data_IF_447803650043
#
_entry.id   IF_447803650043
#
_cell.length_a   1.000
_cell.length_b   1.000
_cell.length_c   1.000
_cell.angle_alpha   90.00
_cell.angle_beta   90.00
_cell.angle_gamma   90.00
#
_symmetry.space_group_name_H-M   'P 1'
#
loop_
_entity.id
_entity.type
_entity.pdbx_description
1 polymer ?
#
# COMPACT_ATOMS: atom_id res chain seq x y z
N UNK A 1 -28.59 -2.67 8.90
CA UNK A 1 -29.22 -3.47 9.93
C UNK A 1 -28.67 -5.10 9.62
N UNK A 2 -28.56 -5.58 10.45
CA UNK A 2 -27.81 -6.62 10.84
C UNK A 2 -28.57 -7.91 10.48
N UNK A 3 -28.29 -8.86 9.55
CA UNK A 3 -28.78 -10.25 8.90
C UNK A 3 -28.46 -11.33 9.05
N UNK A 4 -29.31 -12.67 9.11
CA UNK A 4 -28.29 -13.75 9.02
C UNK A 4 -29.00 -14.56 7.73
N UNK A 5 -27.96 -15.53 7.41
CA UNK A 5 -28.80 -15.87 6.02
C UNK A 5 -28.30 -17.38 6.19
N UNK A 6 -29.02 -18.33 5.90
CA UNK A 6 -28.65 -20.03 5.49
C UNK A 6 -27.21 -19.82 4.86
N UNK A 7 -26.57 -20.92 4.89
CA UNK A 7 -25.64 -21.45 4.04
C UNK A 7 -25.52 -21.36 2.52
N UNK A 8 -26.70 -21.50 1.73
CA UNK A 8 -26.76 -21.30 0.22
C UNK A 8 -27.35 -20.26 0.14
N UNK A 9 -27.51 -19.38 0.85
CA UNK A 9 -27.93 -17.64 0.16
C UNK A 9 -26.82 -17.06 -0.53
N UNK A 10 -27.06 -16.72 -1.76
CA UNK A 10 -25.81 -15.92 -2.57
C UNK A 10 -26.01 -14.32 -2.98
N UNK A 11 -27.76 -14.13 -2.67
CA UNK A 11 -28.17 -12.98 -3.31
C UNK A 11 -28.62 -11.59 -1.93
N UNK A 12 -28.42 -12.09 -0.49
CA UNK A 12 -28.88 -11.14 0.18
C UNK A 12 -30.00 -9.78 -0.15
N UNK A 13 -30.66 -9.88 -0.86
CA UNK A 13 -31.76 -8.90 -0.80
C UNK A 13 -33.01 -9.12 -0.14
N UNK A 14 -33.01 -10.17 0.56
CA UNK A 14 -34.26 -10.04 1.79
C UNK A 14 -33.69 -9.75 2.86
N UNK A 15 -34.33 -9.55 3.72
CA UNK A 15 -34.11 -9.46 5.39
C UNK A 15 -33.45 -10.63 6.07
N UNK A 16 -33.42 -11.91 5.63
CA UNK A 16 -32.82 -13.14 5.73
C UNK A 16 -33.59 -14.08 6.53
N UNK A 17 -32.73 -14.95 7.11
CA UNK A 17 -33.49 -15.84 8.01
C UNK A 17 -34.20 -15.41 9.80
N UNK A 18 -33.26 -14.23 10.38
CA UNK A 18 -33.40 -13.26 11.09
C UNK A 18 -32.63 -11.86 11.04
N UNK A 19 -33.27 -10.73 11.54
CA UNK A 19 -32.80 -9.87 11.61
C UNK A 19 -32.29 -9.72 13.32
N UNK A 20 -30.84 -9.37 13.29
CA UNK A 20 -30.80 -9.33 14.51
C UNK A 20 -29.87 -8.03 15.42
N UNK A 21 -30.03 -8.22 16.81
CA UNK A 21 -29.93 -6.92 17.52
C UNK A 21 -28.66 -7.22 18.50
N UNK A 22 -27.34 -7.41 17.67
CA UNK A 22 -26.14 -7.75 18.07
C UNK A 22 -25.73 -6.92 19.88
N UNK A 23 -25.42 -7.33 20.74
CA UNK A 23 -23.95 -6.38 21.30
C UNK A 23 -22.89 -5.71 21.02
N UNK A 24 -22.53 -6.33 20.55
CA UNK A 24 -21.19 -5.67 19.17
C UNK A 24 -21.20 -6.31 18.12
N UNK A 25 -21.20 -5.29 16.72
CA UNK A 25 -20.89 -5.97 15.75
C UNK A 25 -19.40 -5.07 15.04
N UNK A 26 -18.89 -5.13 15.28
CA UNK A 26 -17.45 -4.95 14.32
C UNK A 26 -16.26 -5.32 13.30
N UNK A 27 -16.22 -4.77 12.58
CA UNK A 27 -15.75 -4.94 10.70
C UNK A 27 -14.63 -4.45 11.11
N UNK A 28 -13.30 -5.25 10.76
CA UNK A 28 -11.98 -5.20 10.89
C UNK A 28 -11.96 -5.57 9.52
N UNK A 29 -10.81 -4.40 9.01
CA UNK A 29 -10.25 -4.24 7.30
C UNK A 29 -9.25 -3.62 7.38
N UNK A 30 -7.75 -4.40 6.78
CA UNK A 30 -6.51 -3.94 6.28
C UNK A 30 -7.19 -4.10 4.79
N UNK A 31 -5.93 -2.86 3.85
CA UNK A 31 -5.48 -3.16 3.22
C UNK A 31 -4.55 -4.25 2.65
N UNK A 32 -4.99 -5.14 1.50
CA UNK A 32 -4.30 -6.23 0.99
C UNK A 32 -4.30 -7.87 2.62
N UNK A 33 -4.81 -7.38 3.17
CA UNK A 33 -4.81 -7.99 4.57
C UNK A 33 -6.43 -8.82 5.22
N UNK A 34 -6.37 -8.61 6.24
CA UNK A 34 -7.55 -9.41 7.29
C UNK A 34 -8.84 -8.75 6.72
N UNK A 35 -10.45 -9.62 6.60
CA UNK A 35 -11.33 -8.83 6.53
C UNK A 35 -12.61 -9.28 7.02
N UNK A 36 -12.81 -9.09 8.63
CA UNK A 36 -13.72 -9.92 9.23
C UNK A 36 -14.58 -9.61 9.60
N UNK A 37 -16.04 -9.94 10.68
CA UNK A 37 -16.70 -9.41 11.82
C UNK A 37 -16.23 -9.81 13.00
N UNK A 38 -16.02 -9.30 13.70
CA UNK A 38 -16.24 -9.86 15.44
C UNK A 38 -18.02 -9.57 16.02
N UNK A 39 -18.83 -10.61 16.26
CA UNK A 39 -20.04 -10.34 16.51
C UNK A 39 -20.36 -10.87 17.87
N UNK A 40 -21.14 -10.33 18.58
CA UNK A 40 -21.57 -10.42 20.09
C UNK A 40 -23.02 -10.48 20.28
N UNK A 41 -23.65 -11.32 20.19
CA UNK A 41 -25.10 -11.33 20.24
C UNK A 41 -25.92 -12.08 21.29
N UNK A 42 -27.19 -11.63 21.69
CA UNK A 42 -27.88 -12.89 22.92
C UNK A 42 -28.31 -13.77 22.48
N UNK A 43 -27.88 -14.88 23.62
CA UNK A 43 -28.54 -16.32 23.10
C UNK A 43 -29.40 -17.38 22.71
N UNK A 44 -30.70 -16.00 22.19
CA UNK A 44 -32.12 -16.24 21.76
C UNK A 44 -31.46 -15.94 20.28
N UNK A 45 -30.15 -15.73 19.74
CA UNK A 45 -30.29 -16.47 18.55
C UNK A 45 -29.41 -17.67 18.03
N UNK A 46 -29.36 -17.97 18.85
CA UNK A 46 -28.57 -19.30 19.09
C UNK A 46 -28.85 -20.41 17.36
N UNK A 47 -29.92 -20.64 17.34
CA UNK A 47 -30.43 -21.23 16.34
C UNK A 47 -29.67 -20.81 14.84
N UNK A 48 -29.88 -19.53 14.27
CA UNK A 48 -29.40 -18.79 13.75
C UNK A 48 -27.32 -18.71 13.62
N UNK A 49 -27.03 -18.32 15.19
CA UNK A 49 -25.67 -18.34 14.69
C UNK A 49 -25.13 -19.65 14.40
N UNK A 50 -25.12 -19.86 13.71
CA UNK A 50 -24.13 -21.44 13.42
C UNK A 50 -23.45 -21.35 12.43
N UNK A 51 -22.35 -22.33 12.65
CA UNK A 51 -21.13 -22.01 11.61
C UNK A 51 -21.61 -22.73 10.22
N UNK A 52 -20.85 -21.58 9.10
CA UNK A 52 -21.21 -21.42 8.08
C UNK A 52 -22.71 -20.48 7.61
N UNK A 53 -23.65 -20.48 8.49
CA UNK A 53 -23.70 -19.43 8.40
C UNK A 53 -24.00 -17.62 7.66
N UNK A 54 -24.45 -16.87 7.08
CA UNK A 54 -23.37 -16.18 6.77
C UNK A 54 -24.21 -14.55 7.72
N UNK A 55 -23.48 -13.81 8.00
CA UNK A 55 -23.90 -12.58 8.69
C UNK A 55 -23.52 -11.33 7.64
N UNK A 56 -24.73 -10.99 7.00
CA UNK A 56 -24.67 -9.47 6.49
C UNK A 56 -24.73 -8.18 7.43
N UNK A 57 -23.52 -7.38 7.17
CA UNK A 57 -24.08 -6.24 7.74
C UNK A 57 -23.03 -5.03 6.82
N UNK A 58 -23.89 -4.10 7.70
CA UNK A 58 -23.39 -2.41 7.29
C UNK A 58 -21.95 -2.57 7.25
N UNK A 59 -21.40 -2.06 6.26
CA UNK A 59 -20.02 -1.35 6.44
C UNK A 59 -19.88 -0.02 5.89
N UNK A 60 -18.61 0.48 5.55
CA UNK A 60 -18.44 1.91 4.62
C UNK A 60 -19.23 1.85 3.47
N UNK A 61 -18.45 1.06 2.78
CA UNK A 61 -18.80 0.23 1.45
C UNK A 61 -19.87 -0.16 0.85
N UNK A 62 -21.02 -0.44 2.14
CA UNK A 62 -22.57 -0.68 2.00
C UNK A 62 -22.59 -2.48 2.62
N UNK A 63 -23.55 -3.16 2.40
CA UNK A 63 -23.65 -4.33 2.76
C UNK A 63 -22.55 -5.26 2.58
N UNK A 64 -22.04 -6.02 3.48
CA UNK A 64 -20.90 -6.82 3.04
C UNK A 64 -21.20 -7.87 4.21
N UNK A 65 -21.20 -9.59 3.42
CA UNK A 65 -21.65 -10.96 3.68
C UNK A 65 -20.26 -11.38 4.27
N UNK A 66 -19.95 -11.99 5.58
CA UNK A 66 -18.99 -12.54 6.31
C UNK A 66 -20.02 -13.78 6.78
N UNK A 67 -19.26 -15.35 6.52
CA UNK A 67 -19.08 -16.29 6.64
C UNK A 67 -19.33 -16.35 8.19
N UNK A 68 -19.77 -17.14 8.85
CA UNK A 68 -19.57 -17.50 10.65
C UNK A 68 -18.47 -18.85 10.16
N UNK A 69 -16.74 -18.80 11.19
CA UNK A 69 -16.46 -19.52 11.20
C UNK A 69 -15.84 -19.79 12.35
N UNK A 70 -15.79 -18.87 13.38
CA UNK A 70 -15.78 -19.78 14.99
C UNK A 70 -16.94 -19.27 15.71
N UNK A 71 -18.07 -19.90 16.46
CA UNK A 71 -18.63 -19.63 17.04
C UNK A 71 -18.17 -20.55 18.92
N UNK A 72 -18.59 -19.26 19.80
CA UNK A 72 -18.15 -20.16 21.19
C UNK A 72 -19.87 -18.98 22.16
N UNK A 73 -20.12 -20.12 22.82
CA UNK A 73 -21.46 -19.55 23.52
C UNK A 73 -21.09 -19.71 24.79
N UNK A 74 -21.75 -18.53 25.92
CA UNK A 74 -21.94 -18.18 26.82
C UNK A 74 -23.75 -19.17 27.64
N UNK A 75 -23.84 -19.01 28.75
CA UNK A 75 -25.18 -19.04 29.02
C UNK A 75 -26.12 -17.65 28.93
N UNK A 76 -25.55 -16.47 28.58
CA UNK A 76 -26.16 -15.22 28.46
C UNK A 76 -25.77 -14.62 26.70
N UNK A 77 -25.04 -14.69 26.08
CA UNK A 77 -24.58 -14.44 25.06
C UNK A 77 -23.73 -15.21 24.06
N UNK A 78 -23.72 -15.13 22.64
CA UNK A 78 -23.04 -16.12 21.78
C UNK A 78 -21.59 -15.10 21.14
N UNK A 79 -20.32 -15.66 20.90
CA UNK A 79 -19.40 -14.64 20.83
C UNK A 79 -18.94 -16.08 19.00
N UNK A 80 -19.31 -14.96 18.13
CA UNK A 80 -18.77 -15.36 16.70
C UNK A 80 -17.55 -14.58 16.06
N UNK A 81 -16.89 -14.91 15.27
CA UNK A 81 -16.21 -14.62 14.04
C UNK A 81 -16.09 -15.27 12.88
N UNK A 82 -16.60 -13.83 12.43
CA UNK A 82 -17.08 -14.24 10.75
C UNK A 82 -15.92 -13.58 9.66
N UNK A 83 -15.72 -15.07 8.94
CA UNK A 83 -14.82 -14.11 7.88
C UNK A 83 -15.46 -13.65 6.57
N UNK A 84 -15.02 -12.37 5.53
CA UNK A 84 -15.35 -11.87 4.63
C UNK A 84 -15.82 -13.36 3.71
N UNK A 85 -16.60 -13.28 2.95
CA UNK A 85 -17.58 -14.29 1.56
C UNK A 85 -16.01 -14.65 1.18
N UNK A 86 -15.00 -13.64 0.52
CA UNK A 86 -13.96 -13.67 -0.12
C UNK A 86 -12.56 -14.75 0.27
N UNK A 87 -12.85 -14.93 1.70
CA UNK A 87 -11.94 -16.41 2.14
C UNK A 87 -12.91 -17.62 2.08
N UNK A 88 -14.47 -17.76 1.26
CA UNK A 88 -14.54 -19.06 0.83
C UNK A 88 -13.92 -19.20 -0.41
N UNK A 89 -13.09 -18.56 -1.07
CA UNK A 89 -11.91 -18.85 -2.55
C UNK A 89 -10.91 -19.62 -1.70
N UNK A 90 -11.24 -20.15 -0.60
CA UNK A 90 -9.89 -21.28 -0.16
C UNK A 90 -10.65 -22.17 -0.64
N UNK A 91 -11.96 -22.93 -0.96
CA UNK A 91 -12.39 -23.98 -1.33
C UNK A 91 -12.71 -24.28 -2.90
N UNK A 92 -12.02 -23.65 -3.70
CA UNK A 92 -12.13 -23.67 -5.17
C UNK A 92 -10.31 -23.67 -5.35
N UNK A 93 -10.40 -25.24 -6.07
CA UNK A 93 -8.46 -25.48 -5.91
C UNK A 93 -8.83 -25.80 -7.49
N UNK A 94 -7.45 -25.44 -7.78
CA UNK A 94 -6.30 -25.28 -8.99
C UNK A 94 -5.65 -26.44 -8.85
N UNK A 95 -5.28 -27.32 -10.00
CA UNK A 95 -5.08 -28.51 -9.94
C UNK A 95 -3.45 -28.37 -10.41
N UNK A 96 -3.72 -27.64 -11.56
CA UNK A 96 -2.39 -27.28 -12.55
C UNK A 96 -2.99 -25.90 -13.16
N UNK A 97 -2.28 -24.76 -13.45
CA UNK A 97 -2.73 -23.92 -14.04
C UNK A 97 -1.63 -23.17 -14.47
N UNK A 98 -1.16 -22.65 -16.30
CA UNK A 98 -0.37 -21.85 -16.33
C UNK A 98 -0.51 -20.82 -16.99
N UNK A 99 -0.37 -19.11 -16.05
CA UNK A 99 -0.42 -18.17 -16.66
C UNK A 99 0.91 -17.40 -17.36
N UNK A 100 1.07 -17.34 -18.93
CA UNK A 100 1.71 -16.83 -19.28
C UNK A 100 1.54 -15.03 -19.81
N UNK A 101 1.99 -14.66 -19.53
CA UNK A 101 2.37 -13.40 -20.40
C UNK A 101 1.17 -12.49 -20.36
N UNK A 102 0.12 -12.56 -19.36
CA UNK A 102 -1.00 -11.97 -18.94
C UNK A 102 -0.84 -10.57 -18.40
N UNK A 103 -1.80 -9.80 -18.48
CA UNK A 103 -2.25 -8.78 -17.71
C UNK A 103 -3.04 -9.18 -16.43
N UNK A 104 -2.85 -8.58 -15.42
CA UNK A 104 -3.46 -8.72 -14.31
C UNK A 104 -5.26 -9.63 -14.34
N UNK A 105 -6.10 -8.74 -15.01
CA UNK A 105 -7.39 -8.85 -15.15
C UNK A 105 -6.91 -10.65 -15.84
N UNK A 106 -6.56 -10.69 -17.54
CA UNK A 106 -6.84 -11.60 -18.15
C UNK A 106 -6.28 -13.18 -16.92
N UNK A 107 -4.95 -12.93 -15.73
CA UNK A 107 -5.05 -13.78 -15.39
C UNK A 107 -6.20 -14.35 -14.27
N UNK A 108 -6.32 -13.45 -13.36
CA UNK A 108 -7.14 -13.35 -12.53
C UNK A 108 -8.48 -14.13 -13.24
N UNK A 109 -9.01 -13.56 -13.98
CA UNK A 109 -9.92 -14.74 -15.03
C UNK A 109 -9.18 -15.97 -16.00
N UNK A 110 -8.19 -16.11 -16.04
CA UNK A 110 -7.59 -17.58 -16.32
C UNK A 110 -7.40 -18.71 -14.42
N UNK A 111 -7.42 -18.00 -14.24
CA UNK A 111 -6.87 -18.68 -12.51
C UNK A 111 -8.78 -18.79 -11.96
N UNK A 112 -9.39 -18.30 -12.03
CA UNK A 112 -11.12 -18.38 -11.67
C UNK A 112 -11.38 -19.49 -11.98
N UNK A 113 -11.33 -19.41 -13.98
CA UNK A 113 -11.67 -20.39 -14.94
C UNK A 113 -11.22 -21.96 -14.76
N UNK A 114 -9.62 -21.64 -13.91
CA UNK A 114 -9.01 -22.85 -13.61
C UNK A 114 -9.43 -24.04 -12.77
N UNK A 115 -10.34 -23.43 -11.48
CA UNK A 115 -10.97 -24.26 -10.61
C UNK A 115 -11.35 -25.37 -10.75
N UNK A 116 -11.51 -26.29 -9.89
CA UNK A 116 -11.91 -27.60 -9.76
C UNK A 116 -13.56 -28.03 -9.73
N UNK A 117 -13.79 -26.70 -9.34
CA UNK A 117 -15.41 -26.22 -9.37
C UNK A 117 -15.82 -24.98 -9.45
N UNK A 118 -16.70 -24.71 -10.51
CA UNK A 118 -17.56 -23.36 -11.27
C UNK A 118 -17.42 -22.35 -9.73
N UNK A 119 -16.24 -21.60 -9.85
CA UNK A 119 -16.28 -20.43 -8.60
C UNK A 119 -17.45 -19.14 -9.09
N UNK A 120 -18.04 -18.96 -7.61
CA UNK A 120 -19.22 -18.03 -7.56
C UNK A 120 -18.46 -16.36 -7.90
N UNK A 121 -17.26 -16.16 -7.76
CA UNK A 121 -17.05 -15.26 -7.64
C UNK A 121 -16.60 -14.62 -8.99
N UNK A 122 -16.94 -13.13 -8.83
CA UNK A 122 -16.27 -12.18 -10.29
C UNK A 122 -15.27 -11.57 -10.11
N UNK A 123 -14.61 -11.22 -10.94
CA UNK A 123 -12.96 -11.16 -10.65
C UNK A 123 -12.44 -10.10 -11.96
N UNK A 124 -11.95 -8.92 -11.54
CA UNK A 124 -11.55 -7.92 -12.55
C UNK A 124 -10.34 -7.34 -11.81
N UNK A 125 -9.26 -6.69 -12.57
CA UNK A 125 -8.27 -5.62 -12.29
C UNK A 125 -8.56 -4.72 -13.86
N UNK A 126 -7.64 -3.62 -13.16
CA UNK A 126 -7.28 -2.47 -14.21
C UNK A 126 -5.62 -2.16 -14.22
N UNK A 127 -5.11 -3.00 -13.30
CA UNK A 127 -3.85 -3.22 -13.49
C UNK A 127 -2.79 -4.41 -14.66
N UNK A 128 -2.26 -3.24 -15.39
CA UNK A 128 -1.42 -3.32 -16.85
C UNK A 128 -0.19 -4.46 -17.02
N UNK A 129 0.27 -4.25 -15.67
CA UNK A 129 1.75 -4.89 -15.77
C UNK A 129 1.24 -6.66 -16.37
N UNK A 130 2.40 -6.70 -17.02
CA UNK A 130 2.55 -8.12 -17.44
C UNK A 130 3.26 -9.25 -16.79
N UNK A 131 2.75 -10.17 -16.49
CA UNK A 131 3.20 -11.34 -15.54
C UNK A 131 3.24 -12.74 -16.26
N UNK A 132 4.02 -13.96 -15.77
CA UNK A 132 3.93 -15.21 -15.53
C UNK A 132 4.31 -15.88 -14.60
N UNK A 133 3.28 -16.78 -14.05
CA UNK A 133 3.51 -18.08 -12.89
C UNK A 133 2.78 -19.06 -13.35
N UNK A 134 3.20 -20.07 -13.01
CA UNK A 134 2.49 -21.60 -12.61
C UNK A 134 1.37 -21.71 -11.06
N UNK A 135 0.39 -22.42 -11.32
CA UNK A 135 -0.16 -22.36 -10.13
C UNK A 135 -0.76 -23.77 -10.01
N UNK A 136 0.15 -24.41 -9.62
CA UNK A 136 0.17 -25.87 -9.20
C UNK A 136 -0.55 -26.41 -7.33
N UNK A 137 -1.89 -27.07 -7.17
CA UNK A 137 -2.41 -27.88 -5.98
C UNK A 137 -2.52 -26.54 -5.10
N UNK A 138 -3.25 -24.61 -6.01
CA UNK A 138 -3.06 -24.22 -4.89
C UNK A 138 -4.79 -23.95 -4.61
N UNK A 139 -5.39 -23.37 -3.66
CA UNK A 139 -6.29 -22.57 -3.82
C UNK A 139 -6.54 -21.67 -4.42
N UNK A 140 -7.92 -21.04 -4.74
CA UNK A 140 -8.08 -19.88 -5.86
C UNK A 140 -7.38 -18.52 -4.58
N UNK A 141 -7.73 -18.68 -3.70
CA UNK A 141 -6.87 -17.67 -2.53
C UNK A 141 -5.26 -17.57 -2.85
N UNK A 142 -4.91 -18.25 -2.38
CA UNK A 142 -3.59 -18.51 -2.47
C UNK A 142 -2.84 -18.14 -3.91
N UNK A 143 -3.85 -18.44 -5.08
CA UNK A 143 -3.66 -17.97 -6.29
C UNK A 143 -3.49 -16.60 -6.58
N UNK A 144 -4.73 -15.79 -6.17
CA UNK A 144 -5.17 -14.49 -5.95
C UNK A 144 -4.17 -13.45 -5.11
N UNK A 145 -3.28 -14.10 -4.29
CA UNK A 145 -2.75 -13.67 -3.41
C UNK A 145 -0.83 -13.69 -4.04
N UNK A 146 -0.86 -14.84 -5.08
CA UNK A 146 0.64 -14.37 -5.94
C UNK A 146 0.24 -13.47 -6.73
N UNK A 147 -0.90 -13.72 -7.43
CA UNK A 147 -0.97 -12.45 -8.58
C UNK A 147 -0.95 -11.40 -7.65
N UNK A 148 -1.35 -10.61 -6.50
CA UNK A 148 -1.14 -9.84 -6.16
C UNK A 148 -0.05 -9.17 -6.08
N UNK A 149 0.93 -10.50 -5.06
CA UNK A 149 2.37 -10.20 -4.82
C UNK A 149 3.15 -10.06 -6.58
N UNK A 150 2.47 -10.38 -7.79
CA UNK A 150 3.65 -10.45 -8.95
C UNK A 150 3.24 -8.97 -9.51
N UNK A 151 1.65 -8.47 -9.79
CA UNK A 151 1.41 -7.76 -10.46
C UNK A 151 0.90 -6.48 -9.88
N UNK A 152 1.53 -6.63 -8.33
CA UNK A 152 1.10 -5.32 -7.33
C UNK A 152 -0.56 -4.99 -7.27
N UNK A 153 -1.10 -3.93 -6.34
CA UNK A 153 -2.15 -3.70 -6.72
C UNK A 153 -2.80 -3.55 -5.41
N UNK A 154 -3.57 -3.45 -4.98
CA UNK A 154 -4.84 -3.42 -3.92
C UNK A 154 -6.04 -4.29 -4.32
N UNK A 155 -6.33 -5.34 -3.39
CA UNK A 155 -7.49 -6.24 -3.31
C UNK A 155 -8.19 -5.60 -3.05
N UNK A 156 -9.45 -5.69 -3.57
CA UNK A 156 -10.61 -4.77 -3.35
C UNK A 156 -12.00 -6.24 -3.25
N UNK A 157 -12.49 -6.29 -2.10
CA UNK A 157 -13.63 -7.53 -1.84
C UNK A 157 -14.60 -7.02 -1.71
N UNK A 158 -15.79 -7.25 -2.50
CA UNK A 158 -16.90 -6.61 -2.43
C UNK A 158 -17.66 -8.05 -2.36
N UNK A 159 -18.05 -8.71 -1.45
CA UNK A 159 -19.36 -9.83 -1.79
C UNK A 159 -18.68 -10.83 -2.25
N UNK A 160 -19.52 -11.29 -3.40
CA UNK A 160 -18.53 -12.18 -4.67
C UNK A 160 -17.78 -11.34 -5.30
N UNK A 161 -17.61 -10.23 -5.70
CA UNK A 161 -16.65 -9.70 -6.51
C UNK A 161 -15.17 -9.37 -6.05
N UNK A 162 -14.33 -9.58 -6.29
CA UNK A 162 -12.75 -9.56 -6.42
C UNK A 162 -11.94 -9.10 -7.07
N UNK A 163 -11.09 -7.86 -6.68
CA UNK A 163 -10.72 -6.64 -7.83
C UNK A 163 -9.42 -6.63 -7.39
N UNK A 164 -8.41 -6.55 -8.30
CA UNK A 164 -7.63 -6.24 -7.97
C UNK A 164 -6.79 -4.47 -8.96
N UNK A 165 -7.21 -3.87 -8.03
CA UNK A 165 -7.10 -2.29 -8.43
C UNK A 165 -5.81 -1.86 -8.24
N UNK A 166 -4.82 -0.75 -9.41
CA UNK A 166 -3.72 -0.36 -8.95
C UNK A 166 -3.89 0.65 -8.39
N UNK A 167 -5.25 1.58 -8.28
CA UNK A 167 -5.72 2.69 -6.98
C UNK A 167 -6.64 2.83 -6.53
N UNK A 168 -6.54 2.74 -5.09
CA UNK A 168 -7.91 3.06 -4.51
C UNK A 168 -7.95 3.97 -3.56
N UNK A 169 -9.10 4.31 -2.93
CA UNK A 169 -9.05 5.59 -2.26
C UNK A 169 -9.95 7.12 -3.06
N UNK A 170 -10.42 7.69 -2.42
CA UNK A 170 -9.98 9.31 -2.87
C UNK A 170 -9.78 10.13 -1.76
N UNK A 171 -9.44 11.59 -2.30
CA UNK A 171 -8.98 12.62 -1.69
C UNK A 171 -10.42 13.03 -1.48
N UNK A 172 -11.27 13.25 -0.07
CA UNK A 172 -12.10 13.39 0.05
C UNK A 172 -12.03 15.06 0.63
N UNK A 173 -11.24 15.58 1.41
CA UNK A 173 -10.70 16.67 1.23
C UNK A 173 -10.75 16.79 3.28
N UNK A 174 -10.66 15.85 3.57
CA UNK A 174 -10.65 14.83 5.30
C UNK A 174 -9.42 15.68 5.71
N UNK A 175 -9.42 16.91 6.79
CA UNK A 175 -8.62 17.01 7.69
C UNK A 175 -8.59 16.40 8.90
N UNK A 176 -7.68 16.00 9.69
CA UNK A 176 -7.81 15.25 10.92
C UNK A 176 -7.18 16.30 11.90
N UNK A 177 -7.90 17.19 12.84
CA UNK A 177 -6.90 18.04 13.36
C UNK A 177 -6.79 17.81 14.93
N UNK A 178 -5.62 17.66 15.75
CA UNK A 178 -5.94 17.73 17.07
C UNK A 178 -6.89 18.94 18.11
N UNK A 179 -7.90 18.30 18.55
CA UNK A 179 -8.91 19.44 19.23
C UNK A 179 -10.12 19.50 18.76
N UNK A 180 -9.83 19.20 17.52
CA UNK A 180 -11.36 19.17 16.47
C UNK A 180 -11.81 17.50 16.37
N UNK A 181 -11.45 16.66 15.65
CA UNK A 181 -11.80 15.31 15.71
C UNK A 181 -10.67 14.25 15.63
N UNK A 182 -9.97 14.62 16.60
CA UNK A 182 -8.63 13.85 16.74
C UNK A 182 -8.86 13.58 18.55
N UNK A 183 -8.71 12.22 18.55
CA UNK A 183 -8.64 11.35 20.12
C UNK A 183 -7.48 11.17 20.43
N UNK A 184 -6.93 10.35 20.09
CA UNK A 184 -5.66 9.89 19.65
C UNK A 184 -4.54 9.68 18.75
N UNK A 185 -3.32 10.09 19.11
CA UNK A 185 -2.83 9.39 18.01
C UNK A 185 -1.29 8.54 18.27
N UNK A 186 -0.94 7.67 17.53
CA UNK A 186 0.36 6.99 18.37
C UNK A 186 0.99 6.67 16.67
N UNK A 187 2.13 6.95 17.23
CA UNK A 187 2.98 6.97 15.88
C UNK A 187 4.04 5.93 16.30
N UNK A 188 3.93 5.01 15.44
CA UNK A 188 4.71 3.78 15.55
C UNK A 188 5.87 4.04 14.18
N UNK A 189 7.19 3.48 14.80
CA UNK A 189 8.26 3.28 14.07
C UNK A 189 8.82 2.60 13.34
N UNK A 190 8.65 2.05 12.39
CA UNK A 190 9.22 0.44 12.17
C UNK A 190 10.40 0.61 11.17
N UNK A 191 11.04 0.32 12.43
CA UNK A 191 13.08 0.14 11.46
C UNK A 191 13.31 -1.48 11.31
N UNK A 192 12.65 -2.29 11.11
CA UNK A 192 12.98 -3.69 10.78
C UNK A 192 13.71 -3.38 9.26
N UNK A 193 12.57 -2.84 8.69
CA UNK A 193 12.60 -2.81 7.58
C UNK A 193 13.96 -1.76 6.82
N UNK A 194 14.33 -1.39 7.27
CA UNK A 194 15.40 -0.41 7.12
C UNK A 194 16.60 -0.64 6.21
N UNK A 195 16.96 -0.61 5.22
CA UNK A 195 17.80 -1.24 4.97
C UNK A 195 19.04 0.13 4.20
N UNK A 196 20.10 0.47 4.78
CA UNK A 196 20.92 1.48 4.03
C UNK A 196 22.35 1.27 3.28
N UNK A 197 22.44 -0.34 3.31
CA UNK A 197 23.48 -1.43 2.26
C UNK A 197 22.79 -2.58 2.13
N UNK A 198 23.30 -2.54 0.45
CA UNK A 198 22.20 -3.72 0.38
C UNK A 198 23.52 -4.64 -0.26
N UNK A 199 23.38 -6.08 -0.06
CA UNK A 199 24.39 -6.96 -0.64
C UNK A 199 23.39 -7.26 -2.13
N UNK A 200 23.06 -7.38 -3.18
CA UNK A 200 21.97 -7.66 -3.77
C UNK A 200 22.85 -9.00 -4.37
N UNK A 201 22.11 -10.47 -4.48
CA UNK A 201 22.41 -11.56 -5.36
C UNK A 201 21.41 -11.36 -6.87
N UNK A 202 21.88 -11.64 -7.74
CA UNK A 202 21.17 -11.91 -9.29
C UNK A 202 20.99 -13.37 -9.28
N UNK A 203 20.55 -13.75 -10.67
CA UNK A 203 20.55 -14.55 -11.35
C UNK A 203 21.74 -15.57 -10.78
N UNK A 204 21.85 -17.11 -10.48
CA UNK A 204 22.37 -17.85 -10.58
C UNK A 204 23.99 -17.46 -9.53
N UNK A 205 23.89 -16.63 -8.46
CA UNK A 205 24.21 -16.16 -7.51
C UNK A 205 25.50 -14.89 -8.23
N UNK A 206 25.01 -14.17 -8.87
CA UNK A 206 25.75 -13.11 -9.72
C UNK A 206 26.13 -11.91 -8.34
N UNK A 207 27.05 -11.67 -8.54
CA UNK A 207 26.80 -9.91 -7.15
C UNK A 207 27.59 -9.19 -8.02
N UNK A 208 27.64 -7.75 -7.62
CA UNK A 208 28.19 -6.80 -8.28
C UNK A 208 29.32 -6.63 -8.01
N UNK A 209 30.02 -5.76 -8.78
CA UNK A 209 32.04 -6.05 -8.79
C UNK A 209 32.17 -5.10 -7.72
N UNK A 210 31.42 -3.97 -6.79
CA UNK A 210 31.49 -3.55 -5.60
C UNK A 210 30.94 -4.72 -4.19
N UNK A 211 30.12 -5.30 -4.56
CA UNK A 211 29.59 -6.25 -3.66
C UNK A 211 28.22 -5.92 -3.37
N UNK A 212 28.61 -4.27 -2.66
CA UNK A 212 27.32 -3.52 -2.47
C UNK A 212 26.43 -2.69 -2.67
N UNK A 213 25.42 -2.17 -2.70
CA UNK A 213 24.79 -0.72 -3.36
C UNK A 213 24.36 -0.11 -1.82
N UNK A 214 24.61 1.22 -1.53
CA UNK A 214 24.19 2.18 -0.46
C UNK A 214 23.61 3.07 -0.86
N UNK A 215 22.30 3.33 0.59
CA UNK A 215 21.53 4.89 0.29
C UNK A 215 22.62 5.87 0.57
N UNK A 216 22.13 7.32 0.09
CA UNK A 216 22.72 8.97 0.44
C UNK A 216 22.18 8.67 1.85
N UNK A 217 21.03 8.18 2.60
CA UNK A 217 20.99 8.23 4.00
C UNK A 217 21.75 7.42 4.41
N UNK A 218 22.44 8.27 5.73
CA UNK A 218 23.47 7.31 6.85
C UNK A 218 23.26 7.49 8.02
N UNK A 219 23.12 6.58 8.96
CA UNK A 219 23.02 6.35 10.37
C UNK A 219 24.67 6.17 10.80
N UNK A 220 24.82 6.71 12.29
CA UNK A 220 25.56 6.20 12.66
C UNK A 220 26.06 4.76 12.64
N UNK A 221 24.96 3.93 12.05
CA UNK A 221 25.09 2.01 12.58
C UNK A 221 24.67 1.95 11.23
N UNK A 222 25.19 1.17 9.80
CA UNK A 222 24.67 1.01 8.74
C UNK A 222 23.67 -0.19 8.71
N UNK A 223 22.13 -0.25 8.38
CA UNK A 223 21.49 -1.25 8.34
C UNK A 223 21.83 -2.38 6.79
N UNK A 224 22.56 -3.34 7.00
CA UNK A 224 23.16 -4.05 6.20
C UNK A 224 22.34 -5.32 5.76
N UNK A 225 21.84 -5.64 4.97
CA UNK A 225 21.04 -7.05 4.39
C UNK A 225 21.91 -7.51 3.08
N UNK A 226 20.97 -8.58 2.62
CA UNK A 226 21.44 -9.74 1.71
C UNK A 226 20.04 -9.89 0.70
N UNK A 227 19.85 -9.30 -0.23
CA UNK A 227 18.67 -9.90 -0.85
C UNK A 227 18.78 -10.62 -2.45
N UNK A 228 18.44 -11.13 -2.58
CA UNK A 228 18.12 -11.81 -3.78
C UNK A 228 17.05 -11.34 -4.81
N UNK A 229 17.40 -11.36 -6.04
CA UNK A 229 16.60 -10.59 -7.20
C UNK A 229 16.58 -11.79 -8.46
N UNK A 230 15.46 -11.96 -8.49
CA UNK A 230 15.11 -12.58 -9.87
C UNK A 230 15.11 -11.57 -11.02
N UNK A 231 16.15 -12.17 -12.09
CA UNK A 231 16.17 -11.40 -13.59
C UNK A 231 15.65 -12.78 -14.21
N UNK A 232 14.81 -11.98 -15.26
CA UNK A 232 14.04 -12.26 -16.62
C UNK A 232 14.40 -12.11 -17.21
N UNK A 233 15.90 -11.81 -17.79
CA UNK A 233 16.72 -12.29 -18.61
C UNK A 233 17.12 -13.28 -19.67
N UNK A 234 17.22 -13.45 -20.77
CA UNK A 234 17.46 -14.82 -21.09
C UNK A 234 18.57 -14.51 -21.86
N UNK A 235 19.87 -15.51 -22.62
CA UNK A 235 20.96 -15.33 -23.48
C UNK A 235 20.13 -15.43 -24.86
N UNK A 236 19.11 -16.20 -25.15
CA UNK A 236 18.32 -15.58 -26.50
C UNK A 236 18.30 -14.01 -26.75
N UNK A 237 17.93 -13.31 -25.94
CA UNK A 237 17.31 -12.17 -25.95
C UNK A 237 18.44 -11.10 -26.41
N UNK A 238 20.11 -11.84 -26.43
CA UNK A 238 21.07 -10.85 -26.89
C UNK A 238 21.45 -11.74 -28.07
N UNK A 239 20.97 -12.65 -28.92
CA UNK A 239 21.59 -13.10 -29.84
C UNK A 239 23.12 -14.12 -29.48
N UNK A 240 22.93 -14.60 -28.21
CA UNK A 240 24.12 -15.70 -27.78
C UNK A 240 25.50 -15.00 -27.37
N UNK A 241 25.38 -13.24 -27.51
CA UNK A 241 26.45 -12.58 -27.05
C UNK A 241 26.41 -12.45 -25.41
N UNK A 242 27.22 -13.57 -24.62
CA UNK A 242 27.39 -13.64 -23.19
C UNK A 242 28.51 -12.65 -22.88
N UNK A 243 29.05 -11.78 -23.62
CA UNK A 243 29.36 -10.53 -22.71
C UNK A 243 28.12 -9.43 -22.55
N UNK A 244 27.40 -9.53 -23.29
CA UNK A 244 26.44 -8.09 -23.69
C UNK A 244 25.19 -8.73 -23.13
N UNK A 245 24.97 -10.33 -22.77
CA UNK A 245 24.03 -10.70 -21.48
C UNK A 245 24.59 -10.54 -19.94
N UNK A 246 25.31 -10.43 -20.08
CA UNK A 246 26.18 -10.83 -18.04
C UNK A 246 26.28 -9.15 -17.90
N UNK A 247 26.50 -8.27 -18.96
CA UNK A 247 26.57 -6.74 -18.22
C UNK A 247 24.99 -6.47 -18.41
N UNK A 248 24.17 -6.60 -19.26
CA UNK A 248 22.78 -6.67 -18.93
C UNK A 248 22.29 -7.15 -17.63
N UNK A 249 22.37 -7.92 -16.81
CA UNK A 249 22.24 -8.67 -15.72
C UNK A 249 22.64 -8.29 -14.57
N UNK A 250 24.15 -7.67 -14.85
CA UNK A 250 24.62 -6.75 -13.52
C UNK A 250 24.25 -5.22 -13.73
N UNK A 251 23.84 -4.67 -14.86
CA UNK A 251 22.73 -3.50 -14.96
C UNK A 251 21.65 -3.48 -14.09
N UNK A 252 20.81 -4.67 -14.77
CA UNK A 252 19.52 -4.64 -14.27
C UNK A 252 19.18 -4.89 -12.82
N UNK A 253 20.69 -5.70 -11.84
CA UNK A 253 20.59 -6.10 -10.65
C UNK A 253 20.57 -4.78 -9.76
N UNK A 254 21.87 -4.04 -10.37
CA UNK A 254 22.14 -2.90 -9.97
C UNK A 254 20.95 -1.66 -9.48
N UNK A 255 20.16 -1.50 -10.58
CA UNK A 255 18.52 -0.79 -10.71
C UNK A 255 18.17 -1.31 -9.89
N UNK A 256 17.49 -2.66 -9.55
CA UNK A 256 16.71 -3.29 -8.76
C UNK A 256 17.40 -2.98 -7.49
N UNK A 257 18.56 -3.34 -7.20
CA UNK A 257 18.92 -3.01 -5.99
C UNK A 257 18.85 -1.59 -5.31
N UNK A 258 19.44 -0.48 -6.22
CA UNK A 258 19.28 0.77 -6.06
C UNK A 258 17.70 1.02 -5.78
N UNK A 259 16.70 0.79 -6.42
CA UNK A 259 15.53 1.26 -6.06
C UNK A 259 15.11 0.33 -4.86
N UNK A 260 15.32 -0.77 -4.49
CA UNK A 260 15.21 -0.94 -3.00
C UNK A 260 15.62 -0.88 -1.89
N UNK A 261 17.09 -0.21 -1.90
CA UNK A 261 17.86 0.92 -1.10
C UNK A 261 17.04 2.01 -0.98
N UNK A 262 16.91 2.47 -1.80
CA UNK A 262 16.02 4.44 -2.06
C UNK A 262 14.71 3.69 -1.40
N UNK A 263 14.27 2.95 -1.27
CA UNK A 263 12.75 2.77 -1.14
C UNK A 263 12.70 2.77 0.48
N UNK A 264 13.71 1.74 1.16
CA UNK A 264 13.72 1.38 2.59
C UNK A 264 14.88 1.82 3.28
N UNK A 265 15.48 2.88 2.86
CA UNK A 265 16.51 3.90 3.55
C UNK A 265 16.13 4.40 4.71
N UNK A 266 14.62 5.26 5.06
CA UNK A 266 14.12 5.09 6.10
C UNK A 266 13.33 4.69 6.67
N UNK A 267 13.27 4.64 8.19
CA UNK A 267 11.73 3.86 8.72
C UNK A 267 10.08 4.44 8.65
N UNK A 268 9.72 3.19 8.22
CA UNK A 268 8.20 2.82 8.01
C UNK A 268 7.27 3.53 8.64
N UNK A 269 6.88 4.81 9.12
CA UNK A 269 6.32 5.63 9.93
C UNK A 269 4.22 4.86 9.74
N UNK A 270 3.71 4.21 10.93
CA UNK A 270 2.61 3.86 10.87
C UNK A 270 1.76 5.21 11.54
N UNK A 271 0.79 5.70 11.24
CA UNK A 271 -0.36 6.40 12.51
C UNK A 271 -1.38 5.81 12.84
N UNK A 272 -1.46 5.65 14.44
CA UNK A 272 -2.59 5.29 14.30
C UNK A 272 -4.08 6.04 15.06
N UNK A 273 -4.82 6.22 14.88
CA UNK A 273 -5.76 7.53 14.75
C UNK A 273 -7.22 7.06 15.75
N UNK A 274 -7.43 7.78 16.86
CA UNK A 274 -8.75 7.45 17.04
C UNK A 274 -9.32 8.92 16.85
N UNK A 275 -10.28 8.50 16.19
CA UNK A 275 -10.98 9.98 15.42
C UNK A 275 -12.02 10.10 15.70
N UNK A 276 -13.30 10.64 15.57
CA UNK A 276 -14.85 10.61 15.37
C UNK A 276 -14.58 11.26 13.30
N UNK A 277 -14.68 10.19 12.76
CA UNK A 277 -14.40 10.42 11.73
C UNK A 277 -16.02 9.80 10.63
N UNK A 278 -16.50 10.98 10.13
CA UNK A 278 -17.79 11.61 9.61
C UNK A 278 -17.62 10.99 7.70
N UNK A 279 -15.98 11.25 7.18
CA UNK A 279 -16.28 11.48 5.66
C UNK A 279 -15.42 10.34 5.06
N UNK A 280 -14.58 9.62 5.93
CA UNK A 280 -14.06 8.71 5.46
C UNK A 280 -14.71 7.81 5.00
N UNK A 281 -14.84 7.13 3.53
CA UNK A 281 -15.38 6.27 3.07
C UNK A 281 -15.24 4.51 3.32
N UNK A 282 -13.70 4.58 2.43
CA UNK A 282 -12.78 3.07 2.35
C UNK A 282 -11.23 3.35 3.16
N UNK A 283 -10.76 2.21 2.57
CA UNK A 283 -9.43 2.06 2.53
C UNK A 283 -8.56 2.74 1.45
N UNK A 284 -7.84 3.42 1.71
CA UNK A 284 -6.95 3.87 0.75
C UNK A 284 -7.49 5.77 0.54
N UNK A 285 -8.65 6.18 1.29
CA UNK A 285 -8.77 7.05 1.50
C UNK A 285 -7.94 8.43 1.78
N UNK A 286 -7.73 9.49 1.15
CA UNK A 286 -6.16 10.30 1.45
C UNK A 286 -7.03 11.07 2.81
N UNK A 287 -6.39 11.43 3.36
CA UNK A 287 -6.39 12.41 5.04
C UNK A 287 -5.22 13.36 4.84
N UNK A 288 -5.49 14.30 5.50
CA UNK A 288 -4.33 15.68 5.87
C UNK A 288 -4.50 15.41 7.49
N UNK A 289 -3.30 15.34 7.97
CA UNK A 289 -3.22 14.80 9.84
C UNK A 289 -2.73 16.00 10.21
N UNK A 290 -2.83 16.79 10.88
CA UNK A 290 -2.64 17.95 11.36
C UNK A 290 -2.61 17.72 13.19
N UNK A 291 -1.10 17.65 13.79
CA UNK A 291 -1.29 17.99 15.04
C UNK A 291 0.36 18.71 15.66
N UNK A 292 -0.40 20.18 15.95
CA UNK A 292 0.65 21.34 16.00
C UNK A 292 1.68 20.86 17.33
N UNK A 293 1.32 19.98 18.17
CA UNK A 293 1.75 19.89 18.98
C UNK A 293 3.22 18.30 19.08
N UNK A 294 2.92 17.95 18.19
CA UNK A 294 3.95 17.34 17.60
C UNK A 294 4.50 17.39 16.47
N UNK A 295 4.70 18.97 16.11
CA UNK A 295 5.12 18.94 14.89
C UNK A 295 4.81 18.02 13.46
N UNK A 296 3.32 17.28 13.65
CA UNK A 296 2.94 16.33 12.19
C UNK A 296 2.21 17.55 11.83
N UNK A 297 2.30 17.54 10.13
CA UNK A 297 1.60 18.16 8.98
C UNK A 297 1.67 17.16 8.00
N UNK A 298 0.56 15.76 7.63
CA UNK A 298 1.07 15.24 7.12
C UNK A 298 0.02 14.84 5.93
N UNK A 299 0.13 13.92 4.37
CA UNK A 299 -0.83 13.84 3.78
C UNK A 299 -0.62 11.76 3.85
N UNK A 300 -1.55 11.27 4.10
CA UNK A 300 -1.52 9.71 4.26
C UNK A 300 -2.95 9.21 4.04
N UNK A 301 -3.33 7.33 3.83
CA UNK A 301 -4.06 7.16 3.55
C UNK A 301 -4.11 6.19 4.78
N UNK A 302 -5.88 6.02 4.05
CA UNK A 302 -6.21 4.91 5.22
C UNK A 302 -5.81 3.66 4.97
N UNK A 303 -4.75 2.77 5.74
CA UNK A 303 -4.43 1.31 5.70
C UNK A 303 -5.68 0.42 6.30
N UNK A 304 -5.89 0.96 7.25
CA UNK A 304 -6.92 -0.20 8.09
C UNK A 304 -8.09 0.58 8.95
N UNK A 305 -8.75 -0.26 9.35
CA UNK A 305 -9.98 0.20 10.34
C UNK A 305 -10.54 -0.40 10.94
N UNK A 306 -11.65 -0.08 11.99
CA UNK A 306 -12.39 -1.28 12.87
C UNK A 306 -13.70 -0.14 12.71
N UNK A 307 -14.72 -0.43 12.28
CA UNK A 307 -15.84 -0.27 12.27
C UNK A 307 -17.16 -0.77 13.07
N UNK A 308 -17.70 0.06 13.79
CA UNK A 308 -19.13 -0.25 14.50
C UNK A 308 -20.09 -0.38 13.47
N UNK A 309 -20.44 -1.38 13.38
CA UNK A 309 -21.99 -1.94 12.29
C UNK A 309 -23.47 -1.37 12.84
N UNK A 310 -22.86 -0.61 14.34
CA UNK A 310 -24.42 -0.84 15.16
C UNK A 310 -24.44 0.73 15.43
N UNK A 311 -23.22 1.43 15.32
CA UNK A 311 -23.14 3.04 15.59
C UNK A 311 -22.94 4.03 14.52
N UNK A 312 -22.97 3.02 13.51
CA UNK A 312 -22.74 3.22 12.01
C UNK A 312 -21.30 4.44 12.06
N UNK A 313 -20.13 4.11 12.84
CA UNK A 313 -18.86 4.92 13.16
C UNK A 313 -17.87 4.05 13.31
N UNK A 314 -16.60 4.90 12.83
CA UNK A 314 -15.05 4.18 13.15
C UNK A 314 -14.75 4.41 14.43
N UNK A 315 -14.62 3.26 14.82
CA UNK A 315 -13.53 3.11 16.22
C UNK A 315 -12.41 3.68 16.35
N UNK A 316 -11.73 2.62 15.14
CA UNK A 316 -10.45 3.37 14.80
C UNK A 316 -9.69 2.49 13.39
N UNK A 317 -9.18 3.88 13.13
CA UNK A 317 -8.32 4.04 11.43
C UNK A 317 -7.18 3.89 11.62
N UNK A 318 -6.73 2.94 11.07
CA UNK A 318 -4.61 2.82 11.10
C UNK A 318 -4.41 4.07 9.56
N UNK A 319 -3.71 4.98 9.27
CA UNK A 319 -3.15 5.19 8.37
C UNK A 319 -1.60 5.05 8.29
N UNK A 320 -1.39 4.39 6.80
CA UNK A 320 -0.15 4.26 6.30
C UNK A 320 0.45 5.71 6.52
N UNK A 321 2.00 6.01 6.26
CA UNK A 321 2.65 6.56 5.11
C UNK A 321 2.30 6.05 3.77
N UNK A 322 1.62 6.95 3.00
CA UNK A 322 1.65 6.69 1.58
C UNK A 322 2.66 6.50 1.42
N UNK A 323 3.48 5.20 0.81
CA UNK A 323 4.85 5.21 0.63
C UNK A 323 4.95 6.43 -0.68
N UNK A 324 5.77 7.61 -0.41
CA UNK A 324 5.05 8.21 -1.74
C UNK A 324 5.56 7.79 -2.96
N UNK A 325 4.80 7.75 -3.69
CA UNK A 325 4.34 6.89 -4.85
C UNK A 325 5.40 6.90 -6.10
N UNK A 326 6.70 6.45 -5.27
CA UNK A 326 7.75 6.54 -5.92
C UNK A 326 7.51 4.86 -6.87
N UNK A 327 7.11 4.03 -6.20
CA UNK A 327 6.65 2.63 -6.95
C UNK A 327 5.62 2.90 -8.05
N UNK A 328 4.84 4.09 -7.31
CA UNK A 328 4.11 4.59 -8.76
C UNK A 328 4.46 4.99 -9.89
N UNK A 329 5.13 6.16 -9.23
CA UNK A 329 6.04 6.90 -10.65
C UNK A 329 7.14 6.32 -11.06
N UNK A 330 8.19 5.41 -10.41
CA UNK A 330 8.45 4.01 -11.04
C UNK A 330 8.91 3.43 -11.93
N UNK A 331 7.34 2.96 -11.78
CA UNK A 331 6.21 1.82 -12.78
C UNK A 331 5.96 2.98 -13.65
N UNK A 332 5.57 3.84 -13.42
CA UNK A 332 4.65 4.67 -14.78
C UNK A 332 6.55 5.40 -15.76
N UNK A 333 7.50 5.51 -14.79
CA UNK A 333 8.78 5.94 -15.45
C UNK A 333 9.09 4.46 -15.81
N UNK A 334 9.44 3.51 -15.42
CA UNK A 334 9.58 2.54 -16.39
C UNK A 334 8.91 2.01 -17.28
N UNK A 335 7.52 2.19 -17.65
CA UNK A 335 6.84 1.91 -18.13
C UNK A 335 6.67 3.22 -19.34
N UNK A 336 6.56 4.15 -18.66
CA UNK A 336 6.82 5.50 -19.99
C UNK A 336 8.57 5.12 -20.33
N UNK A 337 9.64 4.85 -19.67
CA UNK A 337 10.77 4.86 -20.51
C UNK A 337 10.88 3.18 -21.63
N UNK A 338 9.94 2.20 -21.21
CA UNK A 338 9.62 0.91 -21.96
C UNK A 338 9.05 1.45 -23.15
N UNK A 339 8.05 2.00 -22.80
CA UNK A 339 7.33 2.98 -24.04
C UNK A 339 8.36 3.81 -25.07
N UNK A 340 8.92 4.61 -24.70
CA UNK A 340 9.86 5.37 -25.23
C UNK A 340 10.90 4.94 -25.76
N UNK A 341 11.45 3.59 -25.19
CA UNK A 341 12.74 2.94 -25.73
C UNK A 341 11.95 2.33 -27.42
N UNK A 342 10.87 1.96 -27.03
CA UNK A 342 9.94 1.40 -28.36
C UNK A 342 9.98 2.01 -29.45
N UNK A 343 9.71 3.46 -29.70
CA UNK A 343 9.38 4.51 -30.03
C UNK A 343 10.34 5.13 -30.73
N UNK A 344 11.78 5.71 -29.70
CA UNK A 344 12.80 6.53 -30.79
C UNK A 344 13.73 7.04 -29.28
N UNK A 345 15.39 6.48 -30.34
CA UNK A 345 16.21 6.76 -28.78
C UNK A 345 16.96 8.80 -29.14
N UNK A 346 16.16 9.85 -29.87
CA UNK A 346 16.43 10.49 -29.86
C UNK A 346 15.67 11.96 -28.96
N UNK A 347 14.05 11.42 -28.35
CA UNK A 347 13.01 12.43 -27.95
C UNK A 347 13.21 12.28 -26.41
N UNK A 348 13.56 11.02 -26.01
CA UNK A 348 14.20 10.76 -24.45
C UNK A 348 14.63 11.50 -23.43
N UNK A 349 15.61 12.10 -23.80
CA UNK A 349 16.27 13.52 -23.30
C UNK A 349 15.71 14.41 -22.57
N UNK A 350 14.81 14.76 -23.48
CA UNK A 350 14.22 16.55 -24.06
C UNK A 350 12.19 16.22 -22.73
N UNK A 351 12.10 14.58 -22.88
CA UNK A 351 10.38 14.60 -22.27
C UNK A 351 10.81 14.06 -20.97
N UNK A 352 12.27 13.20 -20.22
CA UNK A 352 12.44 12.74 -19.01
C UNK A 352 12.23 14.30 -18.42
N UNK A 353 13.33 15.23 -19.05
CA UNK A 353 13.98 16.47 -18.33
C UNK A 353 12.20 17.21 -17.78
N UNK A 354 11.46 17.10 -19.29
CA UNK A 354 10.34 17.86 -18.75
C UNK A 354 8.87 17.40 -17.94
N UNK A 355 9.05 16.29 -17.79
CA UNK A 355 8.13 15.25 -16.87
C UNK A 355 8.68 15.34 -15.20
N UNK A 356 10.03 14.88 -15.21
CA UNK A 356 10.54 15.45 -14.02
C UNK A 356 10.73 16.77 -13.49
N UNK A 357 10.83 17.54 -14.36
CA UNK A 357 10.50 19.17 -14.19
C UNK A 357 9.10 19.26 -13.38
N UNK A 358 8.44 18.48 -14.34
CA UNK A 358 6.81 18.65 -14.01
C UNK A 358 6.42 17.89 -12.65
N UNK A 359 7.18 16.93 -12.05
CA UNK A 359 6.91 15.91 -11.29
C UNK A 359 7.73 17.01 -9.50
N UNK A 360 9.01 17.57 -10.20
CA UNK A 360 9.08 18.54 -9.52
C UNK A 360 8.62 19.44 -8.54
N UNK A 361 8.34 20.16 -9.99
CA UNK A 361 7.05 21.75 -9.97
C UNK A 361 6.13 21.05 -9.04
N UNK A 362 5.21 20.00 -9.26
CA UNK A 362 4.19 19.50 -8.31
C UNK A 362 4.41 19.54 -6.99
N UNK A 363 5.77 18.86 -6.71
CA UNK A 363 6.40 18.52 -5.32
C UNK A 363 6.76 19.52 -4.71
N UNK A 364 6.83 20.75 -5.82
CA UNK A 364 7.50 21.73 -5.08
C UNK A 364 6.14 23.16 -5.34
N UNK A 365 5.97 22.96 -5.92
CA UNK A 365 5.05 23.84 -6.67
C UNK A 365 4.22 24.90 -5.11
N UNK A 366 4.48 24.45 -3.91
CA UNK A 366 3.84 24.92 -2.80
C UNK A 366 4.58 25.65 -2.21
N UNK A 367 5.86 25.62 -2.66
CA UNK A 367 7.02 26.55 -1.65
C UNK A 367 8.06 27.15 -2.69
N UNK A 368 7.51 27.68 -4.35
CA UNK A 368 8.01 28.55 -5.37
C UNK A 368 9.48 27.94 -5.56
N UNK A 369 10.37 28.67 -6.13
CA UNK A 369 11.29 28.05 -6.27
C UNK A 369 12.67 28.37 -5.39
N UNK A 370 12.30 26.94 -4.63
CA UNK A 370 13.18 26.66 -3.12
C UNK A 370 14.04 25.23 -3.50
N UNK A 371 15.23 25.04 -3.42
CA UNK A 371 15.94 23.80 -2.87
C UNK A 371 16.61 23.90 -1.50
N UNK A 372 16.32 22.66 -1.41
CA UNK A 372 16.98 22.08 -0.04
C UNK A 372 18.13 21.22 -0.25
N UNK A 373 18.83 22.12 1.06
CA UNK A 373 20.13 21.14 0.84
C UNK A 373 20.70 20.58 2.27
N UNK A 374 20.97 19.55 2.59
CA UNK A 374 21.14 19.01 3.37
C UNK A 374 23.44 18.95 3.61
N UNK A 375 23.59 19.98 4.38
CA UNK A 375 25.17 20.18 4.71
C UNK A 375 25.61 20.04 6.72
N UNK A 376 25.99 19.18 6.58
CA UNK A 376 26.69 18.52 8.46
C UNK A 376 25.65 18.66 9.04
N UNK A 377 25.42 19.18 9.80
CA UNK A 377 24.31 19.36 10.89
C UNK A 377 23.43 20.26 10.66
N UNK A 378 22.88 20.51 9.63
CA UNK A 378 21.62 21.62 9.16
C UNK A 378 21.28 21.39 7.78
N UNK A 379 19.87 21.81 7.79
CA UNK A 379 19.36 21.77 6.38
C UNK A 379 19.16 23.18 6.02
N UNK A 380 19.24 23.52 5.08
CA UNK A 380 19.34 24.71 4.48
C UNK A 380 18.17 24.85 3.20
N UNK A 381 17.05 25.89 2.73
CA UNK A 381 16.31 26.21 2.11
C UNK A 381 16.78 27.16 1.55
N UNK A 382 16.74 26.95 0.12
CA UNK A 382 17.65 28.47 -0.56
C UNK A 382 16.49 28.56 -1.73
N UNK A 383 16.67 30.31 -2.02
CA UNK A 383 15.50 30.50 -3.36
C UNK A 383 16.52 30.41 -4.55
N UNK A 384 17.87 30.22 -4.39
CA UNK A 384 18.85 29.98 -5.93
C UNK A 384 19.64 29.20 -5.34
N UNK A 385 20.37 28.38 -6.78
CA UNK A 385 21.66 27.71 -6.64
C UNK A 385 22.65 27.99 -7.62
N UNK A 386 24.24 27.98 -7.44
CA UNK A 386 24.77 27.92 -5.62
C UNK A 386 24.49 28.27 -4.78
N UNK A 387 24.10 28.07 -3.54
CA UNK A 387 23.52 28.26 -2.43
C UNK A 387 24.41 29.82 -2.04
N UNK A 388 25.38 30.11 -2.67
CA UNK A 388 26.08 31.26 -2.26
C UNK A 388 25.44 32.41 -3.11
N UNK A 389 24.27 32.54 -3.81
CA UNK A 389 23.92 33.77 -4.74
C UNK A 389 22.39 33.69 -4.08
N UNK A 390 22.13 32.66 -3.19
CA UNK A 390 20.56 32.60 -2.60
C UNK A 390 20.69 34.09 -2.03
N UNK A 391 19.47 34.57 -2.03
CA UNK A 391 19.26 35.82 -1.17
C UNK A 391 18.18 35.76 0.09
N UNK A 392 17.17 34.97 0.22
CA UNK A 392 16.17 33.90 0.94
C UNK A 392 16.62 32.71 1.04
N UNK A 393 17.27 32.28 2.75
CA UNK A 393 17.48 31.33 2.96
C UNK A 393 16.74 31.08 4.70
N UNK A 394 16.70 29.61 4.46
CA UNK A 394 16.21 28.81 5.97
C UNK A 394 17.04 28.05 6.20
N UNK A 395 17.56 28.30 7.75
CA UNK A 395 18.46 27.32 8.09
C UNK A 395 17.64 26.70 9.60
N UNK A 396 17.59 25.20 9.22
CA UNK A 396 17.35 24.62 10.80
C UNK A 396 18.87 23.92 10.86
N UNK A 397 18.54 23.83 12.42
CA UNK A 397 19.91 22.91 12.50
C UNK A 397 19.39 23.12 14.36
N UNK A 398 20.29 22.49 15.35
CA UNK A 398 20.14 21.91 17.20
C UNK A 398 19.75 23.47 17.80
N UNK A 399 20.52 24.69 16.68
CA UNK A 399 20.26 26.00 17.68
C UNK A 399 18.73 26.01 17.45
N UNK A 400 18.22 25.17 16.37
CA UNK A 400 16.68 26.61 15.86
C UNK A 400 16.70 26.47 14.58
N UNK A 401 15.40 27.07 13.79
CA UNK A 401 15.28 27.74 12.86
C UNK A 401 15.41 29.54 12.86
N UNK A 402 16.05 29.58 11.28
CA UNK A 402 16.42 30.92 11.33
C UNK A 402 16.51 31.59 9.92
N UNK A 403 16.39 32.44 9.78
CA UNK A 403 15.67 33.00 8.27
C UNK A 403 16.09 34.23 7.86
N UNK A 404 17.17 34.34 6.75
CA UNK A 404 18.22 35.42 6.36
C UNK A 404 17.45 35.25 4.83
N UNK A 405 17.28 37.02 4.84
CA UNK A 405 16.83 37.93 3.48
C UNK A 405 17.92 38.11 3.01
N UNK A 406 18.99 37.89 3.00
CA UNK A 406 20.73 38.35 3.18
C UNK A 406 21.57 37.41 2.42
N UNK A 407 20.84 36.03 2.33
CA UNK A 407 22.19 35.00 1.65
C UNK A 407 22.26 34.11 2.92
N UNK A 408 23.37 33.30 2.29
CA UNK A 408 23.76 31.76 3.43
C UNK A 408 24.48 32.43 4.53
N UNK A 409 25.20 33.70 4.26
CA UNK A 409 26.53 34.18 5.21
C UNK A 409 25.75 35.44 5.58
N UNK A 410 24.36 36.16 5.58
CA UNK A 410 24.10 37.37 5.94
C UNK A 410 23.32 36.63 7.13
N UNK A 411 22.77 37.72 8.22
CA UNK A 411 21.88 37.77 9.12
C UNK A 411 20.56 36.66 9.61
N UNK A 412 21.02 35.80 10.55
CA UNK A 412 19.64 35.18 10.48
C UNK A 412 18.52 35.87 11.84
N UNK A 413 17.51 35.68 11.72
CA UNK A 413 16.38 36.18 12.41
C UNK A 413 15.78 34.59 12.95
N UNK A 414 15.69 34.58 14.09
CA UNK A 414 15.57 33.24 14.79
C UNK A 414 14.00 32.96 15.02
N UNK A 415 13.37 32.50 14.34
CA UNK A 415 12.14 32.37 14.64
C UNK A 415 11.53 31.00 15.59
N UNK A 416 12.28 30.35 15.62
CA UNK A 416 12.18 29.56 16.95
C UNK A 416 13.75 28.93 17.06
N UNK A 417 13.91 28.87 19.07
CA UNK A 417 15.19 28.44 19.75
C UNK A 417 14.32 26.95 20.35
#
# INVERSE_FOLDING_TARGET
>A
MIKVFGIDDTLFSSNGDVVIQPYKAQVHKVDNGDFYLDLECPIEYLDYISPNNIVVAPTPQGDQAFRIKNVSTTRRKITAKCLHLFYDSVNYLIADSNVVNKNCNDALDHLNNATDNTSPFTVMSDVTNVNSFRCVRKSLNEAIQTVLERWGGHLVRDNWSIKIMNQIGHDNGVTIQYKKNLKEITVDYDWSSVVTKLMPVGKDGLLLEGLYVASDVQYEIPFTKTISFEQQLELEDFEGDELAYHQALLDDLRVKAQAYVDANSIPKVNYTLKANMEKITDIGDVVEVIDERLGINLITSVLSYVYDCILGKYIEVEFGNAQPQLSGLMNTLENTMNTAIAENNQTLTVTLTSELQQAQDKIWGALGNSYCIYEGNQILIVDELPKEQAHNVIRINSAGIGFSQTGINGNFTTAWT
#
